data_IF_192992672222
#
_entry.id   IF_192992672222
#
_cell.length_a   1.000
_cell.length_b   1.000
_cell.length_c   1.000
_cell.angle_alpha   90.00
_cell.angle_beta   90.00
_cell.angle_gamma   90.00
#
_symmetry.space_group_name_H-M   'P 1'
#
loop_
_entity.id
_entity.type
_entity.pdbx_description
1 polymer ?
#
# COMPACT_ATOMS: atom_id res chain seq x y z
N UNK A 1 -25.68 7.94 9.97
CA UNK A 1 -27.38 7.90 8.87
C UNK A 1 -27.83 7.68 9.35
N UNK A 2 -28.75 7.94 10.67
CA UNK A 2 -29.86 7.00 11.23
C UNK A 2 -30.96 7.96 10.74
N UNK A 3 -31.68 6.94 9.72
CA UNK A 3 -33.08 7.77 9.63
C UNK A 3 -34.23 7.06 9.78
N UNK A 4 -35.51 7.55 9.90
CA UNK A 4 -35.64 8.70 10.58
C UNK A 4 -36.50 8.52 12.04
N UNK A 5 -36.49 9.43 13.19
CA UNK A 5 -37.02 9.55 14.23
C UNK A 5 -38.24 9.49 14.33
N UNK A 6 -39.37 8.67 14.03
CA UNK A 6 -41.02 8.51 14.21
C UNK A 6 -41.41 8.93 15.62
N UNK A 7 -41.73 10.56 15.40
CA UNK A 7 -42.28 11.04 16.77
C UNK A 7 -43.98 10.82 16.61
N UNK A 8 -44.54 9.98 17.90
CA UNK A 8 -45.53 9.66 17.57
C UNK A 8 -46.72 11.08 17.68
N UNK A 9 -47.46 11.19 16.56
CA UNK A 9 -48.37 12.33 16.73
C UNK A 9 -49.82 12.29 17.68
N UNK A 10 -49.06 11.59 18.85
CA UNK A 10 -49.94 11.52 19.87
C UNK A 10 -50.78 13.05 20.30
N UNK A 11 -50.53 14.02 19.52
CA UNK A 11 -51.01 15.31 20.60
C UNK A 11 -51.95 15.75 19.63
N UNK A 12 -52.21 15.46 17.75
CA UNK A 12 -52.89 16.02 17.25
C UNK A 12 -54.32 15.69 17.47
N UNK A 13 -54.56 14.68 18.69
CA UNK A 13 -55.97 14.44 19.25
C UNK A 13 -55.82 14.43 20.83
N UNK A 14 -55.21 15.30 21.40
CA UNK A 14 -55.12 15.61 22.91
C UNK A 14 -56.11 17.15 23.21
N UNK A 15 -56.94 16.34 23.88
CA UNK A 15 -58.12 17.67 24.59
C UNK A 15 -57.54 18.16 25.96
N UNK A 16 -56.92 17.35 26.49
CA UNK A 16 -56.28 17.64 28.07
C UNK A 16 -54.69 18.89 27.91
N UNK A 17 -54.56 19.57 28.54
CA UNK A 17 -53.37 20.12 28.91
C UNK A 17 -52.20 18.89 28.79
N UNK A 18 -51.37 18.80 28.29
CA UNK A 18 -50.59 17.87 28.12
C UNK A 18 -49.19 18.84 29.56
N UNK A 19 -48.91 18.36 30.16
CA UNK A 19 -47.73 18.47 31.07
C UNK A 19 -46.68 18.96 30.61
N UNK A 20 -46.22 20.07 30.93
CA UNK A 20 -44.81 20.69 30.43
C UNK A 20 -43.48 19.57 30.51
N UNK A 21 -43.51 18.40 31.46
CA UNK A 21 -42.42 17.88 31.71
C UNK A 21 -42.33 16.90 31.09
N UNK A 22 -43.77 16.11 30.43
CA UNK A 22 -43.80 15.14 29.37
C UNK A 22 -42.94 15.33 28.08
N UNK A 23 -43.28 16.91 27.56
CA UNK A 23 -42.76 17.54 26.12
C UNK A 23 -41.72 17.91 26.32
N UNK A 24 -40.88 18.08 27.86
CA UNK A 24 -39.49 18.38 27.90
C UNK A 24 -38.69 16.68 28.12
N UNK A 25 -39.23 15.92 28.50
CA UNK A 25 -38.76 14.64 28.39
C UNK A 25 -39.13 14.18 26.91
N UNK A 26 -39.78 14.78 25.99
CA UNK A 26 -39.90 14.18 24.57
C UNK A 26 -38.62 14.83 24.44
N UNK A 27 -38.22 15.94 24.34
CA UNK A 27 -37.55 16.76 23.68
C UNK A 27 -35.95 16.35 24.02
N UNK A 28 -36.01 15.95 25.30
CA UNK A 28 -34.22 15.88 25.75
C UNK A 28 -34.24 14.28 25.07
N UNK A 29 -35.13 13.22 25.13
CA UNK A 29 -34.74 12.04 24.44
C UNK A 29 -34.68 12.33 23.10
N UNK A 30 -35.13 13.41 22.32
CA UNK A 30 -35.09 13.22 20.42
C UNK A 30 -33.31 14.28 20.32
N UNK A 31 -33.39 14.90 21.60
CA UNK A 31 -32.07 16.03 21.73
C UNK A 31 -30.86 14.66 21.86
N UNK A 32 -31.14 13.89 22.98
CA UNK A 32 -30.07 12.59 23.56
C UNK A 32 -29.86 12.07 21.84
N UNK A 33 -30.99 11.45 21.61
CA UNK A 33 -30.62 10.77 19.96
C UNK A 33 -29.92 11.35 19.43
N UNK A 34 -29.86 13.05 19.02
CA UNK A 34 -29.30 13.95 17.55
C UNK A 34 -27.33 13.98 17.98
N UNK A 35 -27.75 14.54 19.48
CA UNK A 35 -26.46 15.16 20.02
C UNK A 35 -25.47 13.67 20.32
N UNK A 36 -25.59 12.62 20.48
CA UNK A 36 -24.94 11.36 21.05
C UNK A 36 -24.00 11.12 19.66
N UNK A 37 -22.46 11.50 19.89
CA UNK A 37 -21.62 10.91 19.09
C UNK A 37 -22.01 8.91 18.68
N UNK A 38 -22.33 8.58 19.38
CA UNK A 38 -22.36 6.61 19.74
C UNK A 38 -23.53 6.52 18.99
N UNK A 39 -24.90 7.25 19.01
CA UNK A 39 -25.58 7.23 18.08
C UNK A 39 -25.54 7.52 16.90
N UNK A 40 -24.74 8.46 16.43
CA UNK A 40 -24.26 8.49 15.37
C UNK A 40 -23.29 7.79 14.38
N UNK A 41 -22.21 7.48 15.31
CA UNK A 41 -21.27 6.11 14.96
C UNK A 41 -22.02 5.16 14.69
N UNK A 42 -21.82 4.42 13.03
CA UNK A 42 -21.72 2.94 12.95
C UNK A 42 -21.31 1.94 13.30
N UNK A 43 -21.07 2.56 14.51
CA UNK A 43 -19.29 1.53 14.95
C UNK A 43 -19.96 0.63 15.98
N UNK A 44 -19.31 -0.40 15.94
CA UNK A 44 -19.60 -1.74 17.29
C UNK A 44 -17.73 -2.49 16.92
N UNK A 45 -18.09 -3.28 18.29
CA UNK A 45 -17.09 -4.38 18.40
C UNK A 45 -17.53 -5.74 17.72
N UNK A 46 -16.47 -6.48 16.64
CA UNK A 46 -16.64 -7.31 16.27
C UNK A 46 -17.12 -8.28 17.76
N UNK A 47 -17.76 -9.65 17.74
CA UNK A 47 -17.89 -10.75 18.65
C UNK A 47 -17.66 -12.05 17.85
N UNK A 48 -17.61 -11.99 16.89
CA UNK A 48 -17.57 -13.18 15.46
C UNK A 48 -16.07 -13.74 16.00
N UNK A 49 -15.74 -14.37 14.59
CA UNK A 49 -14.44 -15.16 15.03
C UNK A 49 -13.66 -14.62 13.29
N UNK A 50 -12.58 -15.39 13.19
CA UNK A 50 -11.78 -15.42 11.94
C UNK A 50 -12.97 -15.39 10.58
N UNK A 51 -13.03 -14.27 9.55
CA UNK A 51 -13.82 -14.28 8.25
C UNK A 51 -15.58 -14.65 8.57
N UNK A 52 -16.11 -14.37 9.94
CA UNK A 52 -17.47 -14.05 10.29
C UNK A 52 -17.84 -13.54 11.22
N UNK A 53 -17.29 -11.92 10.89
CA UNK A 53 -17.53 -10.96 11.68
C UNK A 53 -19.00 -10.43 12.11
N UNK A 54 -19.26 -10.11 13.65
CA UNK A 54 -20.80 -10.08 13.93
C UNK A 54 -20.39 -8.98 14.68
N UNK A 55 -21.47 -7.73 14.37
CA UNK A 55 -21.97 -6.81 15.19
C UNK A 55 -22.94 -6.58 15.23
N UNK A 56 -23.41 -6.21 16.48
CA UNK A 56 -24.97 -6.04 17.56
C UNK A 56 -24.71 -4.47 17.62
N UNK A 57 -26.02 -3.64 17.65
CA UNK A 57 -26.30 -1.66 18.03
C UNK A 57 -27.16 -2.35 18.65
N UNK A 58 -27.27 -2.08 19.85
CA UNK A 58 -28.18 -1.66 21.10
C UNK A 58 -29.39 -0.33 20.46
N UNK A 59 -29.98 -0.65 20.66
CA UNK A 59 -31.03 0.46 20.55
C UNK A 59 -31.21 1.21 19.24
N UNK A 60 -30.76 0.64 18.31
CA UNK A 60 -31.07 0.25 16.95
C UNK A 60 -31.38 -0.57 15.82
N UNK A 61 -32.25 -0.98 15.15
CA UNK A 61 -33.20 -1.33 14.17
C UNK A 61 -32.34 -1.07 12.87
N UNK A 62 -31.27 -2.12 12.39
CA UNK A 62 -30.86 -1.69 11.07
C UNK A 62 -31.54 -2.98 10.35
N UNK A 63 -31.65 -2.22 9.13
CA UNK A 63 -31.82 -3.40 7.99
C UNK A 63 -31.05 -3.01 6.40
N UNK A 64 -30.86 -4.46 6.09
CA UNK A 64 -29.90 -4.30 4.89
C UNK A 64 -30.55 -3.72 3.49
N UNK A 65 -30.06 -2.43 3.42
CA UNK A 65 -30.31 -1.80 2.41
C UNK A 65 -29.11 -1.02 1.62
N UNK A 66 -29.19 -0.62 0.74
CA UNK A 66 -28.32 -0.19 -0.59
C UNK A 66 -27.79 1.25 0.28
N UNK A 67 -26.59 1.29 0.16
CA UNK A 67 -25.78 2.71 0.91
C UNK A 67 -25.48 2.36 2.92
N UNK A 68 -25.73 1.26 3.10
CA UNK A 68 -25.95 1.22 4.93
C UNK A 68 -24.01 0.84 4.67
N UNK A 69 -23.96 2.29 5.55
CA UNK A 69 -22.41 1.86 5.48
C UNK A 69 -22.43 1.64 7.35
N UNK A 70 -21.33 0.37 7.55
CA UNK A 70 -20.66 -0.09 9.12
C UNK A 70 -19.49 -0.05 9.51
N UNK A 71 -19.16 0.76 10.37
CA UNK A 71 -18.23 0.39 10.67
C UNK A 71 -17.69 -0.33 11.96
N UNK A 72 -17.01 -1.20 12.33
CA UNK A 72 -16.39 -1.76 13.24
C UNK A 72 -15.32 -1.88 13.43
N UNK A 73 -14.70 -2.18 14.97
CA UNK A 73 -13.26 -2.98 15.01
C UNK A 73 -13.54 -4.25 15.04
N UNK A 74 -12.53 -5.07 13.87
CA UNK A 74 -12.37 -6.53 13.92
C UNK A 74 -11.37 -7.35 15.46
N UNK A 75 -12.24 -8.37 15.95
CA UNK A 75 -11.89 -8.91 16.72
C UNK A 75 -10.58 -10.05 16.22
N UNK A 76 -10.77 -10.23 15.15
CA UNK A 76 -9.51 -11.23 14.23
C UNK A 76 -9.31 -10.89 12.79
N UNK A 77 -8.58 -11.03 12.32
CA UNK A 77 -7.87 -11.17 11.32
C UNK A 77 -8.73 -11.79 10.55
N UNK A 78 -8.28 -11.72 9.15
CA UNK A 78 -8.87 -12.23 7.88
C UNK A 78 -7.86 -13.70 7.67
N UNK A 79 -8.51 -14.45 6.78
CA UNK A 79 -7.14 -15.64 6.55
C UNK A 79 -8.11 -16.04 5.28
N UNK A 80 -9.14 -15.31 4.44
CA UNK A 80 -9.59 -15.70 3.15
C UNK A 80 -10.94 -14.80 2.88
N UNK A 81 -11.99 -15.10 2.48
CA UNK A 81 -13.33 -14.89 2.12
C UNK A 81 -13.64 -14.29 3.29
N UNK A 82 -14.33 -13.71 3.80
CA UNK A 82 -15.06 -12.79 5.19
C UNK A 82 -16.67 -12.36 5.08
N UNK A 83 -17.10 -12.57 6.03
CA UNK A 83 -18.56 -12.29 5.67
C UNK A 83 -18.76 -11.29 7.23
N UNK A 84 -19.76 -10.15 6.96
CA UNK A 84 -20.47 -9.39 8.41
C UNK A 84 -21.89 -9.98 8.29
N UNK A 85 -22.14 -10.00 9.84
CA UNK A 85 -23.67 -10.16 10.17
C UNK A 85 -24.17 -9.27 11.10
N UNK A 86 -25.12 -8.43 11.19
CA UNK A 86 -25.27 -6.86 11.66
C UNK A 86 -26.59 -7.20 12.45
N UNK A 87 -26.42 -7.25 13.49
CA UNK A 87 -28.10 -7.43 14.55
C UNK A 87 -28.62 -8.59 14.23
N UNK A 88 -28.11 -9.77 14.13
CA UNK A 88 -28.63 -11.13 13.98
C UNK A 88 -29.46 -11.25 12.03
N UNK A 89 -28.91 -9.87 11.17
CA UNK A 89 -30.08 -10.56 9.66
C UNK A 89 -29.49 -11.63 8.94
N UNK A 90 -28.36 -12.22 9.14
CA UNK A 90 -27.89 -13.10 8.45
C UNK A 90 -26.35 -12.45 8.06
N UNK A 91 -25.58 -13.59 7.37
CA UNK A 91 -24.35 -13.40 6.93
C UNK A 91 -24.28 -12.83 5.23
N UNK A 92 -23.35 -11.39 5.45
CA UNK A 92 -22.89 -11.13 3.89
C UNK A 92 -21.99 -10.78 3.59
N UNK A 93 -21.54 -11.48 2.40
CA UNK A 93 -20.23 -11.20 1.79
C UNK A 93 -19.74 -9.97 2.29
N UNK A 94 -18.19 -9.91 2.90
CA UNK A 94 -17.69 -8.72 2.63
C UNK A 94 -16.40 -8.81 1.37
N UNK A 95 -15.95 -8.04 0.91
CA UNK A 95 -15.90 -7.92 -0.67
C UNK A 95 -14.58 -6.58 -0.92
N UNK A 96 -13.99 -6.59 -1.79
CA UNK A 96 -13.39 -5.47 -2.51
C UNK A 96 -14.48 -4.59 -3.39
N UNK A 97 -14.48 -3.48 -3.64
CA UNK A 97 -15.50 -2.23 -4.08
C UNK A 97 -15.48 -2.91 -5.90
N UNK A 98 -14.87 -3.63 -6.08
CA UNK A 98 -14.61 -4.34 -7.60
C UNK A 98 -15.70 -5.62 -7.53
N UNK A 99 -16.26 -6.19 -6.36
CA UNK A 99 -16.33 -7.35 -6.02
C UNK A 99 -16.09 -8.16 -5.60
N UNK A 100 -14.14 -8.17 -6.05
CA UNK A 100 -13.68 -9.27 -5.90
C UNK A 100 -13.44 -9.54 -3.89
N UNK A 101 -13.41 -11.05 -4.14
CA UNK A 101 -13.10 -11.78 -2.74
C UNK A 101 -11.91 -11.29 -1.86
N UNK A 102 -11.72 -10.88 -0.90
CA UNK A 102 -10.68 -10.42 0.05
C UNK A 102 -10.10 -11.73 0.22
N UNK A 103 -8.83 -11.44 0.34
CA UNK A 103 -7.67 -12.67 0.27
C UNK A 103 -7.03 -11.99 2.09
N UNK A 104 -6.40 -13.09 2.30
CA UNK A 104 -5.26 -13.63 3.59
C UNK A 104 -5.27 -12.52 3.67
N UNK A 105 -5.57 -11.47 5.17
CA UNK A 105 -4.88 -10.75 5.38
C UNK A 105 -4.92 -9.34 5.35
N UNK A 106 -6.10 -9.30 4.55
CA UNK A 106 -6.96 -8.31 4.19
C UNK A 106 -7.52 -7.07 5.05
N UNK A 107 -8.23 -7.66 6.30
CA UNK A 107 -8.42 -7.08 7.97
C UNK A 107 -7.47 -7.59 8.63
N UNK A 108 -6.89 -6.87 9.11
CA UNK A 108 -5.87 -6.95 10.69
C UNK A 108 -6.85 -7.34 11.78
N UNK A 109 -6.80 -7.95 12.94
CA UNK A 109 -7.05 -7.62 14.19
C UNK A 109 -6.94 -6.62 14.82
N UNK A 110 -8.11 -6.20 15.30
CA UNK A 110 -7.91 -5.13 15.97
C UNK A 110 -7.93 -3.90 14.83
N UNK A 111 -8.08 -3.89 13.99
CA UNK A 111 -8.35 -2.54 12.93
C UNK A 111 -9.77 -2.10 13.28
N UNK A 112 -9.88 -0.83 12.48
CA UNK A 112 -11.32 -0.23 11.92
C UNK A 112 -11.17 -0.80 11.02
N UNK A 113 -12.66 -1.46 10.64
CA UNK A 113 -13.16 -1.46 9.56
C UNK A 113 -14.10 -0.57 9.00
N UNK A 114 -14.31 -0.30 7.77
CA UNK A 114 -15.45 0.25 7.18
C UNK A 114 -16.00 -0.46 6.10
N UNK A 115 -17.15 -0.85 5.68
CA UNK A 115 -17.82 -1.23 4.92
C UNK A 115 -19.06 -0.94 4.40
N UNK A 116 -19.19 -0.55 3.12
CA UNK A 116 -21.06 0.20 3.04
C UNK A 116 -21.53 -1.46 1.67
N UNK A 117 -22.75 -1.88 2.61
CA UNK A 117 -24.09 -2.66 1.71
C UNK A 117 -23.95 -1.98 0.45
N UNK A 118 -24.15 -2.90 -0.91
CA UNK A 118 -24.76 -2.27 -1.86
C UNK A 118 -25.76 -2.54 -2.53
N UNK A 119 -26.91 -3.32 -1.73
CA UNK A 119 -27.42 -3.79 -1.83
C UNK A 119 -28.02 -5.69 -1.73
N UNK A 120 -26.41 -6.48 -1.99
CA UNK A 120 -26.20 -8.19 -2.06
C UNK A 120 -25.24 -8.38 -1.25
N UNK A 121 -23.99 -7.44 -1.18
CA UNK A 121 -22.79 -7.58 -0.41
C UNK A 121 -22.61 -6.50 0.43
N UNK A 122 -21.40 -6.41 1.39
CA UNK A 122 -20.69 -5.52 1.65
C UNK A 122 -19.63 -5.07 1.01
N UNK A 123 -19.21 -3.96 0.91
CA UNK A 123 -18.15 -3.56 0.10
C UNK A 123 -16.86 -2.69 1.02
N UNK A 124 -15.79 -3.28 0.97
CA UNK A 124 -14.45 -2.50 1.88
C UNK A 124 -14.25 -1.07 1.72
N UNK A 125 -14.29 -0.37 2.44
CA UNK A 125 -14.08 1.24 1.58
C UNK A 125 -13.05 1.38 2.66
N UNK A 126 -11.64 0.91 2.96
CA UNK A 126 -10.59 1.19 3.41
C UNK A 126 -9.82 0.16 3.71
N UNK A 127 -8.77 0.55 3.87
CA UNK A 127 -7.71 -0.45 4.06
C UNK A 127 -7.41 -0.89 5.57
N UNK A 128 -7.95 -1.75 6.25
CA UNK A 128 -7.88 -1.76 7.62
C UNK A 128 -6.47 -2.53 8.03
N UNK A 129 -5.87 -3.13 7.22
CA UNK A 129 -4.91 -4.06 7.48
C UNK A 129 -3.31 -2.74 7.38
N UNK A 130 -3.60 -1.65 6.71
CA UNK A 130 -2.54 -0.84 6.34
C UNK A 130 -1.40 -1.55 5.46
N UNK A 131 -1.84 -2.52 4.62
CA UNK A 131 -0.90 -2.91 3.34
C UNK A 131 -0.72 -2.32 2.76
N UNK A 132 0.26 -1.42 2.92
CA UNK A 132 1.38 -0.51 2.15
C UNK A 132 0.83 -1.21 0.76
N UNK A 133 0.41 -0.94 -0.30
CA UNK A 133 0.19 -1.88 -1.14
C UNK A 133 0.38 -2.67 -1.99
N UNK A 134 0.35 -3.78 -2.14
CA UNK A 134 1.29 -5.06 -2.99
C UNK A 134 1.34 -4.71 -4.20
N UNK A 135 1.29 -3.46 -4.70
CA UNK A 135 1.66 -3.04 -6.26
C UNK A 135 2.56 -3.96 -6.89
N UNK A 136 2.15 -4.46 -8.39
CA UNK A 136 2.90 -5.41 -8.94
C UNK A 136 4.40 -5.42 -8.61
N UNK A 137 5.16 -4.87 -7.90
CA UNK A 137 6.59 -4.63 -6.91
C UNK A 137 6.04 -4.27 -6.15
N UNK A 138 6.81 -5.12 -5.14
CA UNK A 138 6.62 -5.13 -3.21
C UNK A 138 7.96 -4.80 -3.70
N UNK A 139 8.71 -3.55 -2.57
CA UNK A 139 10.05 -3.03 -2.27
C UNK A 139 10.09 -3.69 -0.83
N UNK A 140 11.17 -4.16 -0.93
CA UNK A 140 12.26 -4.51 0.88
C UNK A 140 12.12 -3.23 1.38
N UNK A 141 12.26 -3.61 2.92
CA UNK A 141 12.43 -2.32 3.76
C UNK A 141 13.88 -1.72 3.52
N UNK A 142 14.68 -2.49 3.41
CA UNK A 142 16.31 -2.47 2.90
C UNK A 142 16.35 -2.05 1.56
N UNK A 143 15.37 -1.26 0.84
CA UNK A 143 15.85 -0.26 -0.48
C UNK A 143 16.65 0.96 -0.11
N UNK A 144 17.56 1.19 -0.74
CA UNK A 144 18.30 2.50 -0.79
C UNK A 144 18.18 2.88 -1.68
N UNK A 145 17.89 4.40 -1.51
CA UNK A 145 18.46 5.76 -2.25
C UNK A 145 19.31 5.72 -3.73
N UNK A 146 19.00 6.25 -4.93
CA UNK A 146 20.32 5.36 -6.32
C UNK A 146 20.17 4.56 -6.15
N UNK A 147 19.89 3.16 -5.80
CA UNK A 147 20.18 1.99 -6.31
C UNK A 147 19.36 1.69 -7.33
N UNK A 148 19.76 0.91 -8.71
CA UNK A 148 18.83 -0.06 -9.51
C UNK A 148 18.07 -1.19 -8.75
N UNK A 149 16.89 -1.05 -8.95
CA UNK A 149 16.36 -1.85 -8.54
C UNK A 149 16.23 -3.30 -9.34
N UNK A 150 16.47 -4.29 -8.90
CA UNK A 150 15.82 -5.92 -9.25
C UNK A 150 15.45 -6.77 -9.01
N UNK A 151 14.49 -7.59 -10.25
CA UNK A 151 14.06 -8.75 -9.39
C UNK A 151 14.62 -9.42 -8.24
N UNK A 152 13.96 -10.20 -7.64
CA UNK A 152 14.45 -11.51 -6.09
C UNK A 152 13.91 -12.20 -6.54
N UNK A 153 13.96 -13.62 -5.96
CA UNK A 153 13.36 -14.76 -6.47
C UNK A 153 12.81 -14.96 -7.91
N UNK A 154 12.27 -15.60 -8.04
CA UNK A 154 11.34 -16.81 -9.30
C UNK A 154 9.86 -15.56 -9.47
N UNK A 155 9.52 -15.29 -8.99
CA UNK A 155 7.63 -14.91 -9.46
C UNK A 155 7.49 -13.18 -10.35
N UNK A 156 8.68 -12.36 -9.86
CA UNK A 156 8.95 -11.12 -10.76
C UNK A 156 8.06 -10.20 -9.64
N UNK A 157 7.58 -10.59 -8.37
CA UNK A 157 6.93 -9.50 -7.51
C UNK A 157 7.32 -9.15 -6.47
N UNK A 158 8.62 -9.84 -5.98
CA UNK A 158 9.65 -9.48 -5.21
C UNK A 158 10.65 -8.36 -5.56
N UNK A 159 11.05 -7.45 -5.51
CA UNK A 159 12.79 -6.73 -5.55
C UNK A 159 13.47 -6.26 -4.55
N UNK A 160 14.51 -6.11 -5.08
CA UNK A 160 15.90 -5.85 -3.95
C UNK A 160 17.11 -4.40 -5.24
N UNK A 161 17.71 -4.26 -4.12
CA UNK A 161 18.85 -3.18 -4.63
C UNK A 161 19.88 -4.04 -5.55
N UNK A 162 20.10 -3.39 -5.82
CA UNK A 162 21.59 -3.95 -7.00
C UNK A 162 22.68 -3.01 -6.26
N UNK A 163 23.79 -3.79 -6.43
CA UNK A 163 25.05 -3.54 -5.89
C UNK A 163 25.33 -1.83 -6.71
N UNK A 164 24.65 -1.77 -7.81
CA UNK A 164 25.08 -0.88 -9.00
C UNK A 164 24.46 1.11 -7.97
N UNK A 165 24.89 1.66 -8.34
CA UNK A 165 23.99 3.09 -8.04
C UNK A 165 24.06 4.13 -9.25
N UNK A 166 23.21 5.21 -9.00
CA UNK A 166 23.22 5.98 -10.28
C UNK A 166 23.16 7.05 -9.24
N UNK A 167 24.34 7.99 -9.59
CA UNK A 167 24.27 9.36 -8.36
C UNK A 167 22.81 10.19 -8.73
N UNK A 168 22.04 10.68 -8.08
CA UNK A 168 21.32 12.04 -8.24
C UNK A 168 22.19 13.75 -9.19
N UNK A 169 22.95 13.75 -8.44
CA UNK A 169 23.47 15.14 -8.64
C UNK A 169 24.22 15.26 -10.23
N UNK A 170 24.97 14.05 -10.20
CA UNK A 170 25.95 14.07 -11.43
C UNK A 170 25.60 12.52 -12.33
N UNK A 171 24.67 11.76 -12.06
CA UNK A 171 24.12 10.78 -13.10
C UNK A 171 25.21 9.57 -13.12
N UNK A 172 26.20 9.81 -12.37
CA UNK A 172 27.52 8.83 -12.20
C UNK A 172 26.71 7.50 -11.95
N UNK A 173 27.40 6.49 -13.05
CA UNK A 173 26.71 4.73 -12.26
C UNK A 173 27.98 3.88 -11.83
N UNK A 174 27.59 4.01 -10.62
CA UNK A 174 28.80 3.29 -9.66
C UNK A 174 28.58 2.20 -9.83
N UNK A 175 29.36 1.09 -10.19
CA UNK A 175 28.99 -0.41 -10.01
C UNK A 175 30.08 -1.59 -9.91
N UNK A 176 29.96 -2.84 -9.65
CA UNK A 176 31.51 -3.04 -9.32
C UNK A 176 32.05 -3.60 -10.28
N UNK A 177 31.97 -4.92 -11.39
CA UNK A 177 32.67 -5.11 -12.30
C UNK A 177 31.79 -5.45 -13.49
N UNK A 178 32.43 -4.98 -13.95
CA UNK A 178 31.49 -5.31 -15.92
C UNK A 178 32.37 -6.75 -16.14
N UNK A 179 31.54 -7.52 -16.25
CA UNK A 179 32.44 -8.99 -16.67
C UNK A 179 33.63 -9.11 -15.58
N UNK A 180 34.02 -9.02 -15.07
CA UNK A 180 35.26 -8.70 -14.13
C UNK A 180 36.14 -7.88 -14.51
N UNK A 181 35.81 -6.89 -15.02
CA UNK A 181 36.43 -5.61 -15.64
C UNK A 181 36.16 -4.56 -14.69
N UNK A 182 36.93 -4.02 -13.88
CA UNK A 182 37.28 -2.72 -12.51
C UNK A 182 37.00 -1.83 -13.55
N UNK A 183 36.45 -0.60 -13.83
CA UNK A 183 35.90 0.61 -13.73
C UNK A 183 36.28 1.73 -12.99
N UNK A 184 37.44 2.24 -12.23
CA UNK A 184 37.16 3.11 -11.07
C UNK A 184 36.90 4.62 -11.46
N UNK A 185 36.22 5.07 -10.60
CA UNK A 185 35.47 6.26 -11.02
C UNK A 185 36.57 8.12 -10.53
N UNK A 186 38.04 7.43 -10.26
CA UNK A 186 38.62 8.53 -9.32
C UNK A 186 39.71 9.18 -10.28
N UNK A 187 39.77 8.61 -11.66
CA UNK A 187 40.65 9.76 -12.60
C UNK A 187 40.26 9.77 -14.02
N UNK A 188 39.06 9.28 -14.46
CA UNK A 188 39.71 9.14 -15.62
C UNK A 188 40.07 7.84 -16.29
N UNK A 189 40.98 7.08 -15.96
CA UNK A 189 41.26 5.86 -16.38
C UNK A 189 40.52 4.07 -16.62
N UNK A 190 40.29 3.94 -17.87
CA UNK A 190 40.06 2.47 -17.82
C UNK A 190 41.09 1.36 -17.58
N UNK A 191 40.71 1.08 -16.43
CA UNK A 191 41.46 0.01 -15.81
C UNK A 191 41.58 -1.87 -16.25
N UNK A 192 42.26 -1.77 -17.37
CA UNK A 192 42.02 -3.42 -18.09
C UNK A 192 43.01 -4.50 -17.33
N UNK A 193 42.97 -5.24 -16.15
CA UNK A 193 43.73 -5.83 -15.59
C UNK A 193 43.32 -7.47 -15.53
N UNK A 194 45.00 -8.10 -15.75
CA UNK A 194 44.59 -9.47 -15.55
C UNK A 194 44.15 -10.72 -17.06
N UNK A 195 44.66 -10.99 -17.65
CA UNK A 195 44.15 -11.69 -18.73
C UNK A 195 42.97 -10.76 -19.63
N UNK A 196 43.36 -9.80 -19.30
CA UNK A 196 41.95 -9.33 -20.50
C UNK A 196 42.67 -8.81 -21.37
N UNK A 197 41.94 -8.62 -22.73
CA UNK A 197 42.24 -8.12 -23.60
C UNK A 197 41.06 -6.68 -23.96
N UNK A 198 41.85 -5.46 -24.33
CA UNK A 198 41.49 -4.43 -24.86
C UNK A 198 41.90 -4.31 -26.36
N UNK A 199 40.65 -4.76 -27.22
CA UNK A 199 40.24 -5.00 -28.75
C UNK A 199 39.80 -3.41 -29.34
N UNK A 200 40.55 -2.98 -30.07
CA UNK A 200 39.81 -1.83 -31.02
C UNK A 200 40.22 -2.14 -32.40
N UNK A 201 38.97 -2.23 -33.42
CA UNK A 201 38.67 -2.54 -34.52
C UNK A 201 39.04 -2.01 -35.57
N UNK A 202 39.49 -0.26 -35.30
CA UNK A 202 39.18 0.41 -36.32
C UNK A 202 40.63 1.16 -36.37
N UNK A 203 40.82 2.60 -35.17
CA UNK A 203 41.91 3.29 -34.42
C UNK A 203 41.73 3.35 -33.10
N UNK A 204 42.74 3.08 -32.34
CA UNK A 204 43.00 3.48 -30.61
C UNK A 204 43.87 4.81 -31.03
N UNK A 205 43.40 6.23 -30.61
CA UNK A 205 43.45 7.02 -31.37
C UNK A 205 44.11 7.82 -29.39
N UNK A 206 45.18 7.62 -28.85
CA UNK A 206 45.56 8.36 -28.06
C UNK A 206 45.76 10.33 -27.87
N UNK A 207 44.38 10.81 -27.55
CA UNK A 207 44.97 12.22 -28.23
C UNK A 207 44.79 12.49 -26.02
N UNK A 208 45.85 13.73 -26.34
CA UNK A 208 45.68 14.60 -25.42
C UNK A 208 47.31 14.79 -24.97
N UNK A 209 47.36 15.70 -24.14
CA UNK A 209 48.75 16.25 -23.70
C UNK A 209 49.33 15.66 -22.75
N UNK A 210 48.76 15.22 -21.91
CA UNK A 210 48.90 14.24 -20.53
C UNK A 210 49.43 12.89 -20.69
N UNK A 211 50.14 12.42 -20.44
CA UNK A 211 50.87 11.21 -20.02
C UNK A 211 50.73 9.94 -21.56
N UNK A 212 51.67 9.75 -22.09
CA UNK A 212 52.06 8.96 -23.68
C UNK A 212 51.90 7.47 -23.03
N UNK A 213 50.95 6.83 -23.64
CA UNK A 213 51.70 5.24 -22.86
C UNK A 213 51.28 4.31 -24.84
N UNK A 214 52.64 3.49 -24.52
CA UNK A 214 52.77 2.53 -25.57
C UNK A 214 53.07 1.13 -25.24
N UNK A 215 53.02 0.12 -26.31
CA UNK A 215 52.55 -0.96 -25.80
C UNK A 215 54.03 -2.01 -25.70
N UNK A 216 54.35 -2.32 -24.20
CA UNK A 216 55.41 -3.73 -24.31
C UNK A 216 55.65 -4.89 -25.16
N UNK A 217 56.84 -5.19 -25.71
CA UNK A 217 56.68 -6.67 -25.72
C UNK A 217 56.14 -7.37 -23.98
N UNK A 218 57.18 -8.50 -24.15
CA UNK A 218 56.97 -9.54 -23.36
C UNK A 218 57.76 -9.54 -22.04
N UNK A 219 59.02 -8.58 -22.55
CA UNK A 219 59.91 -7.84 -21.51
C UNK A 219 59.88 -5.94 -23.16
N UNK A 220 60.30 -5.37 -22.47
CA UNK A 220 60.17 -3.78 -23.43
C UNK A 220 60.16 -3.80 -24.90
N UNK A 221 59.45 -2.62 -25.15
CA UNK A 221 59.63 -1.91 -26.80
C UNK A 221 58.94 -0.95 -27.26
N UNK A 222 59.08 -0.33 -28.07
CA UNK A 222 58.64 1.16 -28.51
C UNK A 222 57.95 0.78 -29.98
N UNK A 223 57.02 1.95 -29.79
CA UNK A 223 56.67 2.21 -31.20
C UNK A 223 56.97 3.44 -31.89
N UNK A 224 57.43 2.89 -33.03
CA UNK A 224 58.09 4.73 -33.42
C UNK A 224 57.26 5.15 -34.85
N UNK A 225 56.67 6.25 -34.36
CA UNK A 225 55.79 6.84 -35.99
C UNK A 225 56.98 7.13 -37.21
N UNK A 226 56.43 6.96 -38.42
CA UNK A 226 57.17 7.09 -39.67
C UNK A 226 56.47 7.99 -40.68
N UNK A 227 57.52 9.30 -40.48
CA UNK A 227 56.99 10.63 -41.12
C UNK A 227 57.52 10.41 -42.45
N UNK A 228 56.67 10.24 -43.84
CA UNK A 228 57.30 10.65 -44.65
C UNK A 228 57.93 12.04 -45.10
N UNK A 229 59.19 11.86 -45.49
CA UNK A 229 60.28 12.75 -45.48
C UNK A 229 59.63 14.12 -46.94
#
# INVERSE_FOLDING_TARGET
MTKPVTIPNTFATATNAIPLSQLDGDFTAVANAINDANTYSNYAADTGSANAYVVTFTGVSTAYSAGLRIQFKAGNANTGASTLNVNAQGNKNITFQDTTTLTSGTIAANAIVDVMYDGTQFLLMNDPAGAVGTGDVVGPASATDNAVVRFDGTTGKLVQNSAVTVADTTGDITGGKYNGLTVTTTTGTLTITNGKTLAASNTLTLAGTDSTTMTFPSTSASIARTDAG
#
